data_IF_938739089207
#
_entry.id   IF_938739089207
#
_cell.length_a   1.000
_cell.length_b   1.000
_cell.length_c   1.000
_cell.angle_alpha   90.00
_cell.angle_beta   90.00
_cell.angle_gamma   90.00
#
_symmetry.space_group_name_H-M   'P 1'
#
loop_
_entity.id
_entity.type
_entity.pdbx_description
1 polymer ?
#
# COMPACT_ATOMS: atom_id res chain seq x y z
N UNK A 1 17.16 4.25 -12.01
CA UNK A 1 18.28 3.67 -11.08
C UNK A 1 18.68 2.45 -11.84
N UNK A 2 18.08 2.47 -13.15
CA UNK A 2 17.06 1.66 -12.93
C UNK A 2 16.39 1.33 -14.75
N UNK A 3 17.22 1.31 -15.54
CA UNK A 3 16.94 1.10 -16.74
C UNK A 3 16.89 0.03 -17.22
N UNK A 4 17.88 -0.80 -17.00
CA UNK A 4 18.45 -2.43 -17.96
C UNK A 4 18.68 -3.23 -16.90
N UNK A 5 18.74 -2.57 -15.04
CA UNK A 5 18.97 -3.70 -14.22
C UNK A 5 18.49 -3.78 -13.10
N UNK A 6 17.11 -4.28 -13.18
CA UNK A 6 16.15 -4.26 -12.51
C UNK A 6 14.94 -5.55 -12.66
N UNK A 7 14.76 -6.56 -11.38
CA UNK A 7 14.01 -7.60 -12.08
C UNK A 7 12.04 -6.82 -12.04
N UNK A 8 11.48 -7.07 -12.34
CA UNK A 8 9.38 -6.28 -12.20
C UNK A 8 9.32 -7.04 -10.89
N UNK A 9 8.48 -6.00 -10.01
CA UNK A 9 8.55 -6.52 -8.95
C UNK A 9 7.67 -7.75 -8.64
N UNK A 10 6.53 -7.90 -9.65
CA UNK A 10 5.62 -8.82 -9.60
C UNK A 10 6.43 -10.41 -9.95
N UNK A 11 7.97 -10.54 -10.82
CA UNK A 11 8.73 -11.24 -10.66
C UNK A 11 10.02 -11.80 -9.31
N UNK A 12 10.19 -10.77 -9.26
CA UNK A 12 11.07 -10.01 -7.94
C UNK A 12 10.76 -10.78 -6.75
N UNK A 13 8.97 -9.94 -6.35
CA UNK A 13 8.48 -11.23 -5.08
C UNK A 13 8.32 -12.36 -5.07
N UNK A 14 7.55 -12.97 -5.99
CA UNK A 14 7.17 -14.31 -6.55
C UNK A 14 8.93 -14.98 -6.50
N UNK A 15 9.90 -14.85 -7.09
CA UNK A 15 10.97 -15.45 -6.96
C UNK A 15 11.64 -15.45 -4.96
N UNK A 16 11.60 -14.24 -4.44
CA UNK A 16 11.42 -13.79 -3.38
C UNK A 16 10.99 -14.89 -2.29
N UNK A 17 9.50 -14.79 -2.84
CA UNK A 17 8.77 -15.83 -1.95
C UNK A 17 9.37 -17.28 -1.93
N UNK A 18 9.50 -18.18 -2.92
CA UNK A 18 10.31 -19.23 -3.35
C UNK A 18 11.97 -19.45 -2.22
N UNK A 19 12.24 -18.61 -2.57
CA UNK A 19 14.00 -18.54 -1.65
C UNK A 19 13.48 -18.73 -0.07
N UNK A 20 12.43 -18.17 0.46
CA UNK A 20 12.15 -17.78 1.24
C UNK A 20 11.60 -18.72 2.44
N UNK A 21 10.43 -19.32 1.36
CA UNK A 21 9.90 -20.51 1.21
C UNK A 21 10.75 -22.12 1.80
N UNK A 22 11.97 -21.97 0.83
CA UNK A 22 13.36 -22.99 1.13
C UNK A 22 13.95 -22.79 2.09
N UNK A 23 14.01 -21.40 2.71
CA UNK A 23 15.01 -20.91 3.55
C UNK A 23 14.27 -21.98 4.87
N UNK A 24 13.10 -21.47 5.04
CA UNK A 24 11.80 -22.03 6.36
C UNK A 24 11.75 -23.76 6.07
N UNK A 25 11.94 -24.08 4.84
CA UNK A 25 12.27 -25.36 5.10
C UNK A 25 13.45 -26.00 5.55
N UNK A 26 14.83 -26.02 5.12
CA UNK A 26 15.59 -25.70 5.73
C UNK A 26 15.51 -25.57 7.19
N UNK A 27 14.91 -24.81 7.85
CA UNK A 27 14.81 -24.36 9.38
C UNK A 27 15.80 -23.27 9.72
N UNK A 28 15.68 -22.36 8.25
CA UNK A 28 16.71 -21.10 8.74
C UNK A 28 15.80 -19.81 9.46
N UNK A 29 16.41 -19.58 10.41
CA UNK A 29 15.92 -17.75 10.55
C UNK A 29 15.78 -16.83 9.48
N UNK A 30 14.21 -16.41 9.16
CA UNK A 30 13.59 -15.89 8.17
C UNK A 30 14.09 -14.04 8.84
N UNK A 31 14.80 -13.37 7.94
CA UNK A 31 14.68 -11.81 7.96
C UNK A 31 12.94 -11.42 8.20
N UNK A 32 12.74 -10.12 8.48
CA UNK A 32 11.89 -9.10 8.17
C UNK A 32 12.21 -8.41 7.18
N UNK A 33 11.19 -8.48 6.02
CA UNK A 33 11.26 -8.79 4.68
C UNK A 33 10.26 -7.15 4.63
N UNK A 34 11.06 -6.34 3.68
CA UNK A 34 9.90 -5.18 3.01
C UNK A 34 9.93 -5.01 1.58
N UNK A 35 8.74 -5.50 0.86
CA UNK A 35 8.86 -5.22 -0.18
C UNK A 35 9.13 -3.96 -0.67
N UNK A 36 9.60 -3.24 -1.89
CA UNK A 36 9.57 -1.97 -2.38
C UNK A 36 9.44 -2.09 -3.99
N UNK A 37 9.12 -0.78 -4.31
CA UNK A 37 9.14 -0.74 -5.84
C UNK A 37 7.51 -0.42 -6.43
N UNK A 38 6.96 0.87 -6.70
CA UNK A 38 5.90 1.00 -7.37
C UNK A 38 4.99 1.51 -6.85
N UNK A 39 4.45 0.88 -5.36
CA UNK A 39 3.41 1.49 -4.70
C UNK A 39 3.31 2.73 -4.22
N UNK A 40 2.03 2.91 -4.66
CA UNK A 40 1.05 4.34 -4.21
C UNK A 40 -0.09 3.88 -3.95
N UNK A 41 -0.91 3.05 -3.86
CA UNK A 41 -2.37 2.60 -3.50
C UNK A 41 -2.42 1.53 -2.25
N UNK A 42 -3.71 1.31 -1.63
CA UNK A 42 -3.98 0.47 -1.22
C UNK A 42 -4.33 -0.87 -1.53
N UNK A 43 -5.09 -0.84 -3.04
CA UNK A 43 -5.03 -2.03 -3.33
C UNK A 43 -3.62 -2.69 -3.58
N UNK A 44 -3.05 -1.70 -4.44
CA UNK A 44 -1.35 -2.15 -4.63
C UNK A 44 -0.62 -2.75 -3.78
N UNK A 45 -0.88 -2.13 -2.11
CA UNK A 45 -0.13 -2.87 -0.60
C UNK A 45 -0.97 -3.92 -0.20
N UNK A 46 -1.90 -4.02 -0.66
CA UNK A 46 -2.50 -5.32 -0.21
C UNK A 46 -2.59 -6.53 -1.61
N UNK A 47 -2.37 -6.42 -2.51
CA UNK A 47 -1.55 -7.02 -3.91
C UNK A 47 0.25 -7.25 -3.31
N UNK A 48 0.94 -6.97 -2.81
CA UNK A 48 2.03 -7.04 -2.06
C UNK A 48 2.20 -7.95 -1.28
N UNK A 49 1.55 -7.25 -0.05
CA UNK A 49 0.84 -8.53 0.85
C UNK A 49 0.90 -9.48 0.67
N UNK A 50 -0.35 -9.90 0.14
CA UNK A 50 -1.12 -11.06 -0.49
C UNK A 50 -0.11 -12.10 -1.04
N UNK A 51 0.84 -11.51 -1.98
CA UNK A 51 1.64 -12.20 -2.94
C UNK A 51 2.99 -12.49 -2.45
N UNK A 52 3.36 -12.01 -1.27
CA UNK A 52 4.57 -11.89 -0.31
C UNK A 52 4.60 -12.81 0.48
N UNK A 53 2.70 -13.65 1.02
CA UNK A 53 2.46 -14.17 1.93
C UNK A 53 2.94 -15.41 2.39
N UNK A 54 3.67 -15.68 3.23
CA UNK A 54 3.49 -15.44 4.93
C UNK A 54 4.93 -14.21 5.06
N UNK A 55 5.51 -14.16 3.99
CA UNK A 55 7.15 -14.09 4.23
C UNK A 55 7.57 -12.36 4.15
N UNK A 56 6.68 -11.85 3.55
CA UNK A 56 6.62 -10.37 2.96
C UNK A 56 5.96 -9.62 4.42
N UNK A 57 6.53 -8.86 4.94
CA UNK A 57 6.20 -8.27 6.34
C UNK A 57 5.38 -6.66 5.99
N UNK A 58 6.26 -6.18 5.33
CA UNK A 58 6.07 -5.14 5.26
C UNK A 58 6.35 -4.47 3.40
N UNK A 59 5.18 -3.22 2.95
CA UNK A 59 5.47 -2.74 1.86
C UNK A 59 5.95 -1.44 2.34
N UNK A 60 6.75 -0.81 1.36
CA UNK A 60 7.33 0.38 1.72
C UNK A 60 7.07 1.67 0.67
N UNK A 61 6.65 2.52 0.94
CA UNK A 61 5.89 3.36 0.44
C UNK A 61 7.05 4.68 0.58
N UNK A 62 7.70 5.06 -0.44
CA UNK A 62 8.93 5.96 -1.29
C UNK A 62 8.30 7.11 -1.94
N UNK A 63 8.22 7.21 -3.28
CA UNK A 63 7.65 8.14 -4.02
C UNK A 63 6.21 8.80 -3.87
N UNK A 64 5.30 8.18 -3.30
CA UNK A 64 4.10 8.08 -3.30
C UNK A 64 4.07 9.49 -1.97
N UNK A 65 4.60 8.73 -1.07
CA UNK A 65 4.51 9.60 0.56
C UNK A 65 5.28 10.63 0.10
N UNK A 66 6.24 11.01 -0.68
CA UNK A 66 6.64 12.47 -1.03
C UNK A 66 5.69 13.01 -1.83
N UNK A 67 4.99 12.38 -2.85
CA UNK A 67 4.12 12.89 -3.59
C UNK A 67 3.46 13.57 -2.98
N UNK A 68 2.93 12.95 -2.11
CA UNK A 68 1.68 13.15 -0.60
C UNK A 68 2.41 14.96 0.14
N UNK A 69 3.84 14.67 0.38
CA UNK A 69 4.52 15.49 1.13
C UNK A 69 4.55 17.03 -0.09
N UNK A 70 5.01 16.94 -0.86
CA UNK A 70 5.06 18.08 -1.84
C UNK A 70 3.68 18.68 -2.29
N UNK A 71 2.56 17.72 -2.38
CA UNK A 71 1.15 18.43 -2.70
C UNK A 71 0.64 19.43 -1.09
N UNK A 72 0.88 18.54 -0.16
CA UNK A 72 0.16 19.18 0.96
C UNK A 72 1.79 21.06 1.34
N UNK A 73 2.91 20.67 1.27
CA UNK A 73 3.47 22.16 0.90
C UNK A 73 2.70 23.01 -0.47
N UNK A 74 2.71 22.04 -1.47
CA UNK A 74 1.72 22.87 -2.55
C UNK A 74 0.93 24.02 -2.28
N UNK A 75 -0.46 23.02 -1.35
CA UNK A 75 -1.65 23.66 -1.07
C UNK A 75 -1.24 24.90 -0.29
N UNK A 76 -0.12 25.05 0.84
CA UNK A 76 -0.02 25.70 1.98
C UNK A 76 0.63 26.87 1.36
N UNK A 77 1.78 27.10 0.20
CA UNK A 77 2.16 27.93 -0.54
C UNK A 77 0.66 28.80 -0.95
N UNK A 78 -0.11 28.34 -1.78
CA UNK A 78 -1.58 28.85 -2.56
C UNK A 78 -2.49 29.18 -1.66
N UNK A 79 -2.67 28.71 -0.26
CA UNK A 79 -3.45 29.30 0.85
C UNK A 79 -2.08 30.93 1.15
N UNK A 80 -1.19 30.86 1.42
CA UNK A 80 -0.28 31.91 1.43
C UNK A 80 0.10 32.61 0.82
N UNK A 81 -0.26 32.50 -0.53
CA UNK A 81 -0.40 33.24 -1.69
C UNK A 81 -1.80 34.50 -1.71
N UNK A 82 -2.99 33.51 -1.14
CA UNK A 82 -4.02 33.66 -1.57
C UNK A 82 -4.64 33.43 -3.09
N UNK A 83 -4.36 32.48 -3.67
CA UNK A 83 -4.77 31.79 -4.54
C UNK A 83 -4.84 30.16 -4.97
N UNK A 84 -5.74 30.10 -3.85
CA UNK A 84 -6.17 28.34 -3.83
C UNK A 84 -7.38 28.36 -5.01
N UNK A 85 -6.85 27.32 -5.65
CA UNK A 85 -7.63 27.19 -6.83
C UNK A 85 -9.54 26.33 -6.19
N UNK A 86 -10.60 26.74 -7.15
CA UNK A 86 -11.74 26.84 -6.79
C UNK A 86 -11.88 24.98 -6.23
N UNK A 87 -11.01 23.92 -7.09
CA UNK A 87 -11.49 22.73 -6.33
C UNK A 87 -11.07 22.14 -4.95
N UNK A 88 -10.11 23.11 -4.18
CA UNK A 88 -9.66 23.11 -2.82
C UNK A 88 -10.02 23.85 -2.15
N UNK A 89 -10.72 25.43 -2.35
CA UNK A 89 -11.27 26.33 -2.15
C UNK A 89 -12.85 25.88 -1.46
N UNK A 90 -13.32 24.57 -1.84
CA UNK A 90 -15.04 23.94 -1.56
C UNK A 90 -14.69 23.12 -0.19
N UNK A 91 -13.56 23.23 0.18
CA UNK A 91 -12.76 22.63 1.43
C UNK A 91 -12.83 23.83 2.44
N UNK A 92 -12.35 24.62 2.06
CA UNK A 92 -12.29 25.83 2.91
C UNK A 92 -11.09 26.86 2.60
N UNK A 93 -10.87 27.92 3.21
CA UNK A 93 -9.62 28.77 2.64
C UNK A 93 -8.45 28.57 3.59
N UNK A 94 -8.96 28.05 4.74
CA UNK A 94 -7.56 28.36 6.15
C UNK A 94 -7.10 26.53 6.33
N UNK A 95 -5.50 26.29 6.16
CA UNK A 95 -5.14 25.06 6.36
C UNK A 95 -5.77 23.77 7.41
N UNK A 96 -6.44 24.31 8.34
CA UNK A 96 -7.28 23.54 9.20
C UNK A 96 -9.01 23.26 8.48
N UNK A 97 -9.44 23.74 7.53
CA UNK A 97 -10.38 23.73 6.59
C UNK A 97 -10.01 22.72 5.88
N UNK A 98 -9.37 23.15 4.80
CA UNK A 98 -8.76 21.74 3.75
C UNK A 98 -8.38 20.48 4.32
N UNK A 99 -7.51 20.74 4.93
CA UNK A 99 -6.90 19.52 5.78
C UNK A 99 -7.76 19.02 6.89
N UNK A 100 -8.57 17.43 6.52
CA UNK A 100 -9.26 17.03 7.48
C UNK A 100 -8.73 16.22 8.38
N UNK A 101 -7.61 15.65 8.49
CA UNK A 101 -6.89 15.43 9.06
C UNK A 101 -6.05 15.98 10.50
N UNK A 102 -6.01 17.23 10.40
CA UNK A 102 -5.79 18.33 11.54
C UNK A 102 -6.39 17.89 12.73
N UNK A 103 -7.58 17.81 12.26
CA UNK A 103 -8.63 17.46 13.95
C UNK A 103 -8.10 16.49 14.68
N UNK A 104 -7.68 15.28 13.90
CA UNK A 104 -7.39 13.63 14.31
C UNK A 104 -5.63 14.37 15.42
N UNK A 105 -4.65 14.99 14.80
CA UNK A 105 -3.54 15.46 14.73
C UNK A 105 -3.93 16.56 16.26
N UNK A 106 -4.84 17.04 16.18
CA UNK A 106 -4.85 17.81 17.49
C UNK A 106 -5.16 17.14 18.86
N UNK A 107 -5.75 15.54 18.07
CA UNK A 107 -5.89 14.67 19.76
C UNK A 107 -4.60 14.35 20.61
N UNK A 108 -3.32 14.55 19.55
CA UNK A 108 -1.99 14.33 20.01
C UNK A 108 -0.70 15.27 19.89
N UNK A 109 -1.28 16.46 19.70
CA UNK A 109 -0.52 17.81 19.76
C UNK A 109 -0.63 19.61 20.09
N UNK A 110 -0.40 19.44 20.75
CA UNK A 110 -1.29 21.13 21.20
C UNK A 110 -0.91 22.16 20.68
N UNK A 111 0.39 22.17 19.46
CA UNK A 111 0.31 22.89 18.40
C UNK A 111 0.41 22.65 17.00
N UNK A 112 -1.04 21.84 16.55
CA UNK A 112 -1.21 21.48 15.42
C UNK A 112 -0.71 22.63 14.33
N UNK A 113 -0.80 23.96 14.44
CA UNK A 113 -1.05 25.02 13.49
C UNK A 113 0.72 25.10 13.32
N UNK A 114 1.60 24.86 13.62
CA UNK A 114 3.11 24.57 13.76
C UNK A 114 3.74 23.10 12.99
N UNK A 115 2.70 22.51 12.48
CA UNK A 115 2.83 21.71 12.02
C UNK A 115 2.68 22.00 10.00
N UNK A 116 4.05 21.64 9.44
CA UNK A 116 3.89 21.61 8.01
C UNK A 116 2.65 20.70 6.84
N UNK A 117 2.19 21.55 6.01
CA UNK A 117 0.96 21.12 5.30
C UNK A 117 1.51 19.73 4.59
N UNK A 118 3.10 19.72 4.43
CA UNK A 118 3.45 18.73 3.27
C UNK A 118 3.86 17.72 4.76
N UNK A 119 3.86 17.48 6.01
CA UNK A 119 3.90 16.75 6.93
C UNK A 119 2.36 16.32 6.74
N UNK A 120 1.67 17.03 7.10
CA UNK A 120 -0.01 16.60 7.55
C UNK A 120 -0.50 15.86 6.15
N UNK A 121 0.03 16.38 4.72
CA UNK A 121 -0.01 15.62 3.59
C UNK A 121 -0.03 13.87 3.51
N UNK A 122 1.63 13.69 3.98
CA UNK A 122 2.22 12.30 4.04
C UNK A 122 0.69 11.79 5.44
N UNK A 123 0.89 12.25 6.25
CA UNK A 123 -0.43 12.00 7.66
C UNK A 123 -1.38 11.46 6.80
N UNK A 124 -2.20 12.09 6.23
CA UNK A 124 -3.04 12.14 5.14
C UNK A 124 -3.08 11.19 4.69
N UNK A 125 -1.97 10.78 3.92
CA UNK A 125 -2.08 10.14 2.79
C UNK A 125 -1.77 8.13 3.20
N UNK A 126 -0.86 8.17 4.16
CA UNK A 126 -0.78 7.08 4.95
C UNK A 126 -2.23 6.55 5.56
N UNK A 127 -3.11 7.77 6.19
CA UNK A 127 -4.01 7.46 7.00
C UNK A 127 -5.37 7.06 6.03
N UNK A 128 -5.22 7.96 4.97
CA UNK A 128 -6.41 6.66 3.89
C UNK A 128 -5.89 5.54 3.06
N UNK A 129 -4.17 4.67 3.14
CA UNK A 129 -3.83 4.01 2.61
C UNK A 129 -4.16 3.30 3.92
N UNK A 130 -4.20 2.94 5.04
CA UNK A 130 -4.38 1.91 6.49
C UNK A 130 -5.76 1.94 6.20
N UNK A 131 -7.15 3.06 6.04
CA UNK A 131 -8.22 2.55 5.76
C UNK A 131 -8.75 1.67 4.62
N UNK A 132 -7.97 2.03 3.08
CA UNK A 132 -8.24 1.03 2.30
C UNK A 132 -7.90 -0.42 2.36
N UNK A 133 -6.36 -0.66 2.96
CA UNK A 133 -6.38 -1.89 3.19
C UNK A 133 -6.98 -2.48 3.97
N UNK A 134 -7.37 -1.73 5.60
CA UNK A 134 -8.88 -2.12 5.97
C UNK A 134 -9.83 -2.91 5.51
N UNK A 135 -10.34 -1.76 4.78
CA UNK A 135 -11.26 -2.86 4.12
C UNK A 135 -11.18 -3.47 2.92
N UNK A 136 -10.24 -3.65 2.50
CA UNK A 136 -9.63 -4.99 1.21
C UNK A 136 -9.33 -6.39 2.08
N UNK A 137 -9.06 -6.01 3.39
CA UNK A 137 -8.61 -7.46 4.64
C UNK A 137 -10.31 -7.71 4.48
N UNK A 138 -11.10 -6.29 5.45
CA UNK A 138 -12.81 -6.93 5.73
C UNK A 138 -13.37 -7.74 4.69
N UNK A 139 -13.33 -7.58 3.23
CA UNK A 139 -13.62 -7.87 2.05
C UNK A 139 -13.53 -9.66 2.42
N UNK A 140 -12.12 -9.52 2.39
CA UNK A 140 -11.31 -10.97 2.49
C UNK A 140 -12.02 -11.78 3.31
N UNK A 141 -12.47 -10.64 4.89
CA UNK A 141 -12.73 -11.50 5.94
C UNK A 141 -11.42 -12.10 6.80
N UNK A 142 -10.24 -10.88 7.02
CA UNK A 142 -8.89 -10.93 7.24
C UNK A 142 -9.01 -10.20 8.62
N UNK A 143 -8.52 -10.37 9.70
CA UNK A 143 -9.14 -9.10 10.48
C UNK A 143 -7.78 -9.11 11.25
N UNK A 144 -6.67 -9.65 10.54
CA UNK A 144 -5.14 -9.63 10.80
C UNK A 144 -4.10 -9.61 10.10
N UNK A 145 -3.16 -8.89 9.77
CA UNK A 145 -2.10 -9.09 8.52
C UNK A 145 -1.72 -10.55 8.52
N UNK A 146 -1.23 -11.32 9.68
CA UNK A 146 -0.82 -12.47 9.44
C UNK A 146 -2.57 -13.47 8.98
N UNK A 147 -3.31 -13.11 8.51
CA UNK A 147 -4.30 -14.11 7.99
C UNK A 147 -4.21 -13.77 6.39
N UNK A 148 -3.62 -12.80 5.68
CA UNK A 148 -3.59 -12.22 4.08
C UNK A 148 -2.69 -13.51 3.51
N UNK A 149 -3.25 -14.51 2.62
CA UNK A 149 -3.02 -15.26 2.05
C UNK A 149 -2.32 -15.24 0.47
N UNK A 150 -1.62 -15.84 0.26
CA UNK A 150 -1.48 -15.94 -1.36
C UNK A 150 -2.75 -15.90 -2.11
N UNK A 151 -3.80 -16.91 -1.52
CA UNK A 151 -5.15 -16.67 -2.71
C UNK A 151 -6.17 -15.91 -2.30
N UNK A 152 -5.61 -14.56 -1.80
CA UNK A 152 -6.17 -13.49 -1.51
C UNK A 152 -6.61 -12.64 -2.76
N UNK A 153 -5.54 -12.60 -3.60
CA UNK A 153 -5.31 -12.54 -5.04
C UNK A 153 -5.35 -13.57 -6.20
N UNK A 154 -5.88 -13.23 -7.48
CA UNK A 154 -5.72 -13.73 -8.91
C UNK A 154 -5.32 -13.52 -9.73
N UNK A 155 -4.61 -14.44 -10.54
CA UNK A 155 -3.70 -14.24 -11.56
C UNK A 155 -4.34 -13.96 -12.47
N UNK A 156 -4.68 -12.57 -13.44
CA UNK A 156 -5.86 -11.97 -14.43
C UNK A 156 -4.90 -12.48 -15.78
N UNK A 157 -3.77 -13.05 -15.72
CA UNK A 157 -3.26 -13.37 -16.95
C UNK A 157 -2.62 -14.57 -17.09
N UNK A 158 -2.22 -16.06 -18.27
CA UNK A 158 -1.44 -16.82 -18.08
C UNK A 158 -0.11 -16.36 -17.40
N UNK A 159 0.61 -15.76 -17.86
CA UNK A 159 1.74 -15.15 -17.56
C UNK A 159 1.96 -14.85 -16.13
N UNK A 160 1.04 -14.17 -15.19
CA UNK A 160 0.62 -14.01 -14.31
C UNK A 160 0.64 -15.05 -13.24
N UNK A 161 0.21 -15.72 -13.91
CA UNK A 161 -0.03 -17.51 -13.07
C UNK A 161 0.87 -17.89 -13.29
N UNK A 162 1.89 -18.14 -14.21
CA UNK A 162 3.17 -18.71 -14.48
C UNK A 162 3.99 -18.35 -13.56
N UNK A 163 4.71 -16.99 -13.69
CA UNK A 163 5.39 -16.49 -12.84
C UNK A 163 4.84 -16.02 -11.30
N UNK A 164 4.18 -16.32 -10.77
CA UNK A 164 3.10 -16.24 -9.21
C UNK A 164 2.72 -18.03 -8.72
N UNK A 165 2.70 -18.42 -9.90
CA UNK A 165 2.02 -19.90 -9.24
C UNK A 165 1.02 -19.79 -8.55
N UNK A 166 0.06 -18.76 -8.63
CA UNK A 166 -1.06 -18.62 -8.23
C UNK A 166 -2.09 -19.62 -9.36
N UNK A 167 -3.37 -20.09 -8.28
CA UNK A 167 -4.58 -20.79 -9.32
C UNK A 167 -5.24 -19.48 -10.24
N UNK A 168 -5.43 -20.17 -11.39
CA UNK A 168 -6.44 -19.10 -12.52
C UNK A 168 -7.97 -19.55 -11.91
N UNK A 169 -8.57 -18.51 -12.26
CA UNK A 169 -10.21 -18.85 -12.21
C UNK A 169 -10.37 -20.28 -12.41
N UNK A 170 -9.94 -20.78 -13.69
CA UNK A 170 -10.29 -21.81 -14.23
C UNK A 170 -9.78 -23.15 -13.27
N UNK A 171 -8.72 -22.99 -12.86
CA UNK A 171 -7.66 -23.78 -12.00
C UNK A 171 -8.70 -24.08 -10.66
N UNK A 172 -9.33 -22.74 -10.25
CA UNK A 172 -10.27 -22.58 -8.71
C UNK A 172 -11.93 -23.27 -9.06
N UNK A 173 -12.08 -23.20 -10.38
CA UNK A 173 -13.35 -23.55 -10.87
C UNK A 173 -13.52 -25.39 -10.57
N UNK A 174 -12.02 -25.80 -11.26
CA UNK A 174 -12.44 -27.37 -11.60
C UNK A 174 -12.35 -27.93 -10.36
N UNK A 175 -11.32 -27.26 -9.30
CA UNK A 175 -10.85 -28.05 -8.02
C UNK A 175 -12.21 -27.62 -6.80
N UNK A 176 -13.16 -26.45 -7.55
CA UNK A 176 -14.03 -26.87 -6.47
C UNK A 176 -15.84 -27.12 -6.89
N UNK A 177 -15.21 -27.41 -8.36
CA UNK A 177 -16.60 -28.95 -8.98
C UNK A 177 -16.53 -30.16 -8.94
N UNK A 178 -15.17 -30.85 -8.40
CA UNK A 178 -14.62 -32.28 -7.94
C UNK A 178 -14.91 -32.27 -6.15
N UNK A 179 -15.32 -31.39 -5.58
CA UNK A 179 -15.90 -31.62 -4.41
C UNK A 179 -17.40 -31.79 -4.51
N UNK A 180 -18.00 -31.76 -5.00
CA UNK A 180 -19.77 -31.49 -5.20
C UNK A 180 -19.86 -33.02 -5.60
#
# INVERSE_FOLDING_TARGET
MMNEWGIPTVYLESMLYDILKKFKFRNYNLPQIAIAGGFASEDQIYKGLALGAPYVNFVAVGRAAMAAAMSGKKVEELINSGTVPKEIQRFGSTKEEIFADIRELKLYYENTEDISAGAIGVYSYINRLSAGIKQLMALNRKFKLSYIDRSDIIPMTELAAQVTCLDTYDDILIRELEKL
#
